data_IF_231136161823
#
_entry.id   IF_231136161823
#
_cell.length_a   1.000
_cell.length_b   1.000
_cell.length_c   1.000
_cell.angle_alpha   90.00
_cell.angle_beta   90.00
_cell.angle_gamma   90.00
#
_symmetry.space_group_name_H-M   'P 1'
#
loop_
_entity.id
_entity.type
_entity.pdbx_description
1 polymer ?
#
# COMPACT_ATOMS: atom_id res chain seq x y z
N UNK A 1 26.66 -23.25 12.45
CA UNK A 1 25.28 -22.04 11.66
C UNK A 1 25.41 -20.57 12.96
N UNK A 2 25.97 -19.60 12.29
CA UNK A 2 26.36 -18.27 12.60
C UNK A 2 24.69 -17.38 12.75
N UNK A 3 24.09 -17.43 13.37
CA UNK A 3 22.64 -16.62 13.54
C UNK A 3 22.92 -15.23 12.70
N UNK A 4 22.14 -14.66 11.42
CA UNK A 4 21.90 -13.81 10.94
C UNK A 4 21.56 -13.00 12.20
N UNK A 5 22.86 -12.42 12.74
CA UNK A 5 22.55 -11.17 13.92
C UNK A 5 22.45 -9.61 13.24
N UNK A 6 21.52 -9.11 13.83
CA UNK A 6 20.87 -7.93 14.17
C UNK A 6 20.96 -7.14 12.84
N UNK A 7 21.55 -7.29 11.54
CA UNK A 7 21.34 -6.13 10.32
C UNK A 7 19.90 -6.45 9.78
N UNK A 8 18.97 -6.03 10.56
CA UNK A 8 17.44 -5.58 9.85
C UNK A 8 17.60 -4.42 9.53
N UNK A 9 16.34 -3.34 10.16
CA UNK A 9 15.87 -1.89 9.83
C UNK A 9 16.92 -1.54 11.43
N UNK A 10 17.62 -2.14 12.03
CA UNK A 10 18.39 -1.81 13.08
C UNK A 10 19.89 -1.29 12.13
N UNK A 11 20.21 -1.52 11.15
CA UNK A 11 21.59 -1.26 10.76
C UNK A 11 21.41 0.04 9.37
N UNK A 12 20.25 0.59 9.13
CA UNK A 12 19.33 1.61 8.91
C UNK A 12 20.21 3.05 9.59
N UNK A 13 21.70 3.32 9.52
CA UNK A 13 22.09 4.46 10.01
C UNK A 13 21.36 5.80 9.17
N UNK A 14 21.23 7.12 10.15
CA UNK A 14 20.85 8.45 9.55
C UNK A 14 21.29 8.49 8.08
N UNK A 15 22.56 8.15 7.73
CA UNK A 15 22.90 8.44 6.55
C UNK A 15 22.71 7.62 5.59
N UNK A 16 22.23 6.29 5.81
CA UNK A 16 21.04 5.47 4.88
C UNK A 16 20.09 5.90 4.63
N UNK A 17 19.41 6.74 5.92
CA UNK A 17 18.06 7.16 5.76
C UNK A 17 18.08 8.26 4.76
N UNK A 18 18.92 9.24 5.26
CA UNK A 18 19.01 10.01 3.87
C UNK A 18 18.94 10.19 2.52
N UNK A 19 19.71 8.88 2.11
CA UNK A 19 19.81 8.77 0.67
C UNK A 19 18.77 7.86 0.01
N UNK A 20 17.99 7.41 0.63
CA UNK A 20 16.45 7.00 0.88
C UNK A 20 15.26 7.83 -0.11
N UNK A 21 15.60 9.40 0.19
CA UNK A 21 14.79 10.36 -0.29
C UNK A 21 15.18 11.83 -0.51
N UNK A 22 16.46 11.86 -1.01
CA UNK A 22 17.37 12.60 -1.74
C UNK A 22 17.85 14.15 -0.72
N UNK A 23 17.75 13.58 0.89
CA UNK A 23 18.56 14.80 1.66
C UNK A 23 19.93 14.55 1.99
N UNK A 24 20.80 15.70 2.15
CA UNK A 24 22.11 15.10 2.66
C UNK A 24 21.43 14.99 4.18
N UNK A 25 23.12 14.23 4.55
CA UNK A 25 23.01 13.92 6.00
C UNK A 25 23.21 14.97 7.09
N UNK A 26 24.13 16.45 6.72
CA UNK A 26 24.22 17.14 7.37
C UNK A 26 22.76 18.40 7.91
N UNK A 27 21.79 18.33 6.84
CA UNK A 27 20.39 19.09 7.31
C UNK A 27 19.71 18.10 8.24
N UNK A 28 19.80 16.90 8.04
CA UNK A 28 18.85 15.98 9.06
C UNK A 28 19.36 16.12 10.57
N UNK A 29 20.78 16.65 10.92
CA UNK A 29 20.59 16.19 12.39
C UNK A 29 20.40 17.89 12.93
N UNK A 30 19.62 18.84 11.98
CA UNK A 30 19.57 19.82 12.12
C UNK A 30 18.22 20.07 12.67
N UNK A 31 17.27 18.76 11.80
CA UNK A 31 15.59 18.99 11.81
C UNK A 31 15.25 17.63 12.50
N UNK A 32 15.38 16.47 12.56
CA UNK A 32 15.73 15.76 13.46
C UNK A 32 16.18 15.38 14.73
N UNK A 33 15.60 15.44 16.20
CA UNK A 33 15.97 15.16 17.66
C UNK A 33 16.64 13.26 17.39
N UNK A 34 15.87 12.80 17.04
CA UNK A 34 16.18 11.16 16.80
C UNK A 34 16.06 10.50 15.24
N UNK A 35 16.48 9.06 15.54
CA UNK A 35 16.71 8.20 14.36
C UNK A 35 14.71 8.43 13.88
N UNK A 36 13.86 7.83 15.38
CA UNK A 36 12.70 7.87 15.13
C UNK A 36 11.94 8.74 14.80
N UNK A 37 12.57 10.01 14.98
CA UNK A 37 12.10 11.64 14.66
C UNK A 37 12.22 11.39 12.80
N UNK A 38 13.11 10.83 12.87
CA UNK A 38 13.46 11.35 10.84
C UNK A 38 13.01 10.14 10.47
N UNK A 39 12.58 8.81 10.76
CA UNK A 39 11.71 7.49 10.04
C UNK A 39 10.29 7.86 10.24
N UNK A 40 9.53 8.34 11.37
CA UNK A 40 8.51 8.55 11.21
C UNK A 40 7.95 10.06 10.22
N UNK A 41 8.80 11.16 10.05
CA UNK A 41 8.80 12.03 9.26
C UNK A 41 8.63 11.70 7.81
N UNK A 42 9.77 10.28 7.70
CA UNK A 42 10.08 9.89 6.02
C UNK A 42 8.61 9.05 5.23
N UNK A 43 8.45 8.12 6.97
CA UNK A 43 7.07 7.31 6.60
C UNK A 43 5.90 8.22 6.53
N UNK A 44 5.86 9.21 6.78
CA UNK A 44 4.48 10.00 6.27
C UNK A 44 4.42 10.82 4.96
N UNK A 45 5.99 11.16 4.86
CA UNK A 45 6.09 12.04 3.36
C UNK A 45 5.59 10.88 2.47
N UNK A 46 6.24 9.31 2.90
CA UNK A 46 6.10 8.44 1.65
C UNK A 46 4.26 8.14 1.32
N UNK A 47 3.84 8.33 3.02
CA UNK A 47 2.40 7.68 3.12
C UNK A 47 2.09 8.80 2.23
N UNK A 48 1.66 10.19 2.07
CA UNK A 48 1.31 11.67 1.83
C UNK A 48 1.37 11.13 -0.01
N UNK A 49 2.17 11.10 -0.74
CA UNK A 49 2.75 10.22 -2.02
C UNK A 49 2.04 9.34 -2.30
N UNK A 50 2.06 8.15 -1.79
CA UNK A 50 1.22 6.87 -1.73
C UNK A 50 -0.64 7.31 -2.35
N UNK A 51 -0.86 8.14 -0.75
CA UNK A 51 -2.33 8.75 -0.64
C UNK A 51 -2.31 9.61 -2.10
N UNK A 52 -1.90 10.26 -2.11
CA UNK A 52 -1.91 11.60 -3.65
C UNK A 52 -2.28 10.81 -4.70
N UNK A 53 -1.54 9.57 -5.03
CA UNK A 53 -1.53 8.77 -6.23
C UNK A 53 -3.11 7.79 -5.83
N UNK A 54 -3.33 7.55 -5.02
CA UNK A 54 -4.51 6.57 -4.70
C UNK A 54 -5.77 7.29 -4.82
N UNK A 55 -5.72 8.39 -4.61
CA UNK A 55 -6.64 10.10 -4.56
C UNK A 55 -6.74 10.23 -6.09
N UNK A 56 -5.49 10.38 -7.16
CA UNK A 56 -5.61 10.20 -8.61
C UNK A 56 -6.29 9.24 -8.90
N UNK A 57 -5.87 7.77 -8.62
CA UNK A 57 -6.36 6.86 -9.05
C UNK A 57 -7.73 6.65 -9.15
N UNK A 58 -8.72 7.04 -8.03
CA UNK A 58 -9.91 6.86 -7.82
C UNK A 58 -10.78 7.89 -8.31
N UNK A 59 -10.10 9.08 -8.62
CA UNK A 59 -10.48 10.43 -9.80
C UNK A 59 -10.86 9.85 -11.01
N UNK A 60 -10.06 9.52 -11.64
CA UNK A 60 -10.08 8.19 -12.90
C UNK A 60 -11.21 7.32 -13.09
N UNK A 61 -11.87 7.36 -12.20
CA UNK A 61 -13.29 6.16 -12.21
C UNK A 61 -14.05 7.11 -11.55
N UNK A 62 -15.50 6.95 -12.28
CA UNK A 62 -16.73 7.57 -11.79
C UNK A 62 -16.69 6.54 -10.41
N UNK A 63 -18.02 7.97 -9.52
CA UNK A 63 -17.85 7.51 -8.03
C UNK A 63 -19.16 6.42 -7.53
N UNK A 64 -20.08 6.43 -8.97
CA UNK A 64 -21.07 5.56 -9.54
C UNK A 64 -20.30 3.70 -9.62
N UNK A 65 -19.19 3.33 -9.95
CA UNK A 65 -18.48 2.97 -10.09
C UNK A 65 -17.46 2.24 -9.08
N UNK A 66 -17.53 2.12 -7.90
CA UNK A 66 -17.15 1.43 -6.47
C UNK A 66 -16.25 -0.05 -6.64
N UNK A 67 -16.28 -0.99 -7.42
CA UNK A 67 -16.02 -1.62 -7.86
C UNK A 67 -14.64 -1.71 -8.85
N UNK A 68 -15.11 -0.85 -9.78
CA UNK A 68 -13.52 -0.02 -10.70
C UNK A 68 -12.84 0.23 -10.17
N UNK A 69 -12.62 1.45 -8.96
CA UNK A 69 -12.38 2.49 -8.36
C UNK A 69 -11.22 1.46 -7.51
N UNK A 70 -11.90 0.13 -6.75
CA UNK A 70 -11.38 -0.67 -5.95
C UNK A 70 -10.01 -1.60 -6.66
N UNK A 71 -10.09 -1.87 -7.83
CA UNK A 71 -9.21 -2.11 -9.03
C UNK A 71 -8.32 -1.41 -9.35
N UNK A 72 -8.67 -0.18 -9.82
CA UNK A 72 -7.92 0.98 -9.69
C UNK A 72 -7.14 1.88 -8.74
N UNK A 73 -7.45 1.29 -7.50
CA UNK A 73 -6.41 1.69 -6.47
C UNK A 73 -5.34 1.19 -5.83
N UNK A 74 -5.82 -0.19 -6.35
CA UNK A 74 -4.84 -1.48 -6.18
C UNK A 74 -3.52 -1.59 -7.21
N UNK A 75 -4.31 -1.29 -8.68
CA UNK A 75 -3.19 -0.72 -9.07
C UNK A 75 -2.36 -0.29 -9.40
N UNK A 76 -2.83 0.86 -8.76
CA UNK A 76 -2.05 2.39 -9.16
C UNK A 76 -1.22 2.00 -7.64
N UNK A 77 -1.48 1.68 -6.57
CA UNK A 77 -0.84 1.39 -5.29
C UNK A 77 0.57 -0.27 -5.85
N UNK A 78 -0.27 -0.83 -6.92
CA UNK A 78 1.04 -1.63 -7.51
C UNK A 78 2.43 -1.16 -8.18
N UNK A 79 1.75 0.01 -8.76
CA UNK A 79 2.36 0.75 -9.78
C UNK A 79 3.63 1.69 -9.06
N UNK A 80 2.93 2.01 -8.33
CA UNK A 80 3.91 2.93 -7.38
C UNK A 80 4.98 2.40 -6.45
N UNK A 81 4.70 1.05 -6.08
CA UNK A 81 5.92 0.21 -5.45
C UNK A 81 7.01 -0.08 -6.34
N UNK A 82 6.69 0.23 -8.10
CA UNK A 82 7.81 -0.45 -9.26
C UNK A 82 8.31 1.28 -9.27
N UNK A 83 7.81 1.97 -9.28
CA UNK A 83 7.76 3.59 -9.92
C UNK A 83 8.93 4.08 -8.52
N UNK A 84 8.54 3.73 -7.46
CA UNK A 84 8.98 4.79 -6.19
C UNK A 84 9.73 3.35 -5.93
N UNK A 85 10.58 2.78 -6.12
CA UNK A 85 10.96 1.40 -5.54
C UNK A 85 12.17 1.69 -4.18
N UNK A 86 12.67 2.77 -4.03
CA UNK A 86 13.13 2.90 -2.49
C UNK A 86 12.52 3.25 -1.70
N UNK A 87 11.52 4.77 -2.12
CA UNK A 87 10.23 5.31 -1.48
C UNK A 87 9.47 3.90 -0.68
N UNK A 88 9.34 3.26 -1.25
CA UNK A 88 8.29 2.00 -1.04
C UNK A 88 8.84 1.04 -0.20
N UNK A 89 10.10 0.80 -0.70
CA UNK A 89 11.23 -0.02 0.25
C UNK A 89 10.98 0.15 1.66
N UNK A 90 11.46 1.41 1.65
CA UNK A 90 11.24 2.45 3.29
C UNK A 90 9.83 1.75 3.83
N UNK A 91 8.77 2.14 3.38
CA UNK A 91 7.30 1.79 3.93
C UNK A 91 7.80 -0.03 3.61
N UNK A 92 7.93 -0.83 2.96
CA UNK A 92 8.02 -2.17 3.41
C UNK A 92 8.43 -2.68 4.70
N UNK A 93 9.76 -2.08 4.54
CA UNK A 93 10.90 -2.61 6.03
C UNK A 93 10.19 -1.73 7.15
N UNK A 94 9.53 -1.04 7.06
CA UNK A 94 8.79 -0.15 8.30
C UNK A 94 7.74 -1.41 8.50
N UNK A 95 7.02 -1.50 8.06
CA UNK A 95 6.34 -2.67 8.24
C UNK A 95 6.10 -4.30 8.76
N UNK A 96 7.43 -4.59 7.58
CA UNK A 96 7.81 -5.69 7.89
C UNK A 96 8.76 -5.94 9.27
N UNK A 97 9.15 -4.74 10.19
CA UNK A 97 10.00 -5.01 11.11
C UNK A 97 9.61 -5.42 12.00
N UNK A 98 9.45 -6.33 13.16
CA UNK A 98 8.78 -7.10 14.28
C UNK A 98 9.05 -6.42 15.67
N UNK A 99 9.95 -5.19 15.64
CA UNK A 99 9.95 -4.46 16.59
C UNK A 99 9.10 -2.99 16.41
N UNK A 100 8.92 -2.52 17.36
CA UNK A 100 8.56 -0.72 17.68
C UNK A 100 9.57 0.08 16.88
N UNK A 101 9.63 0.09 15.98
CA UNK A 101 10.23 1.60 15.43
C UNK A 101 9.95 2.75 15.63
N UNK A 102 8.71 3.47 16.01
CA UNK A 102 8.60 4.11 16.32
C UNK A 102 7.88 4.72 18.33
N UNK A 103 8.67 4.51 18.98
CA UNK A 103 8.67 4.40 20.38
C UNK A 103 8.14 5.67 21.29
N UNK A 104 8.22 6.68 20.40
CA UNK A 104 7.91 7.86 21.32
C UNK A 104 6.07 7.70 20.56
N UNK A 105 5.10 8.23 21.18
CA UNK A 105 3.74 8.18 21.13
C UNK A 105 3.67 9.38 20.23
N UNK A 106 3.95 10.56 20.29
CA UNK A 106 4.45 11.95 19.33
C UNK A 106 4.70 11.53 18.14
N UNK A 107 5.78 10.65 17.43
CA UNK A 107 5.87 10.09 16.49
C UNK A 107 5.44 8.95 15.86
N UNK A 108 4.82 7.99 16.75
CA UNK A 108 3.88 7.34 16.15
C UNK A 108 2.50 7.09 15.59
N UNK A 109 2.09 8.62 16.34
CA UNK A 109 0.12 8.52 15.98
C UNK A 109 0.01 9.05 15.08
N UNK A 110 1.18 10.27 14.93
CA UNK A 110 1.19 11.33 13.17
C UNK A 110 1.15 10.30 12.19
N UNK A 111 1.87 8.91 12.30
CA UNK A 111 1.97 8.22 10.91
C UNK A 111 0.85 7.48 11.11
N UNK A 112 0.39 6.61 12.25
CA UNK A 112 -1.12 6.00 12.28
C UNK A 112 -1.96 6.50 11.05
N UNK A 113 -2.12 8.09 11.69
CA UNK A 113 -3.11 8.75 11.04
C UNK A 113 -2.86 9.05 9.69
N UNK A 114 -1.79 8.95 9.61
CA UNK A 114 -1.40 9.18 7.63
C UNK A 114 -1.48 7.70 7.09
N UNK A 115 -1.02 6.96 7.95
CA UNK A 115 -1.96 5.29 7.28
C UNK A 115 -3.15 5.28 7.35
N UNK A 116 -3.81 5.38 8.49
CA UNK A 116 -6.06 5.44 8.38
C UNK A 116 -5.98 6.70 6.76
N UNK A 117 -5.24 7.82 6.77
CA UNK A 117 -5.62 8.39 5.73
C UNK A 117 -5.38 8.21 4.34
N UNK A 118 -4.07 7.34 3.99
CA UNK A 118 -3.61 6.69 2.58
C UNK A 118 -4.41 5.60 2.39
N UNK A 119 -5.53 4.78 3.24
CA UNK A 119 -6.46 4.09 2.87
C UNK A 119 -7.71 4.31 3.20
N UNK A 120 -7.98 5.56 3.19
CA UNK A 120 -9.23 6.36 2.65
C UNK A 120 -10.39 6.22 1.56
N UNK A 121 -9.20 5.89 0.31
CA UNK A 121 -9.91 5.81 -1.32
C UNK A 121 -10.43 4.85 -1.04
N UNK A 122 -9.80 3.40 -0.27
CA UNK A 122 -10.40 2.21 -0.93
C UNK A 122 -11.70 2.22 0.50
N UNK A 123 -11.05 2.92 1.36
CA UNK A 123 -12.59 3.01 2.24
C UNK A 123 -13.70 2.85 1.85
N UNK A 124 -13.77 4.13 1.43
CA UNK A 124 -14.61 4.73 0.30
C UNK A 124 -15.29 3.97 -0.53
N UNK A 125 -14.37 3.53 -1.28
CA UNK A 125 -15.30 2.77 -2.74
C UNK A 125 -15.74 1.51 -2.35
N UNK A 126 -15.70 0.55 -0.70
CA UNK A 126 -16.07 -0.37 -0.11
C UNK A 126 -17.30 0.29 -0.06
N UNK A 127 -17.32 1.19 1.07
CA UNK A 127 -18.49 1.80 1.83
C UNK A 127 -19.56 2.18 0.65
N UNK A 128 -19.17 2.78 -0.28
CA UNK A 128 -20.47 3.09 -1.59
C UNK A 128 -20.86 1.74 -2.25
N UNK A 129 -19.71 0.81 -2.44
CA UNK A 129 -20.34 -0.36 -2.81
C UNK A 129 -21.24 -1.01 -1.89
N UNK A 130 -21.28 -1.16 -0.34
CA UNK A 130 -21.87 -1.54 0.51
C UNK A 130 -23.33 -0.79 0.27
N UNK A 131 -23.65 0.44 0.47
CA UNK A 131 -24.45 1.49 -0.24
C UNK A 131 -25.25 1.40 -0.82
N UNK A 132 -24.63 0.77 -2.24
CA UNK A 132 -25.02 0.37 -3.08
C UNK A 132 -25.64 -1.30 -3.87
N UNK A 133 -25.39 -1.77 -2.42
CA UNK A 133 -26.06 -3.52 -1.87
C UNK A 133 -25.05 -4.20 -3.11
N UNK A 134 -24.04 -3.43 -3.95
CA UNK A 134 -23.58 -4.43 -4.37
C UNK A 134 -22.25 -5.48 -3.40
N UNK A 135 -21.75 -5.49 -2.54
CA UNK A 135 -21.67 -5.73 -1.58
C UNK A 135 -22.41 -6.56 -0.31
N UNK A 136 -22.57 -8.12 0.30
CA UNK A 136 -22.83 -8.09 1.85
C UNK A 136 -22.56 -7.18 2.78
N UNK A 137 -23.66 -6.92 3.91
CA UNK A 137 -23.29 -6.32 5.00
C UNK A 137 -22.04 -6.71 5.32
N UNK A 138 -21.07 -5.62 5.73
CA UNK A 138 -19.53 -6.21 6.58
C UNK A 138 -19.16 -4.94 7.12
N UNK A 139 -17.74 -4.73 7.67
CA UNK A 139 -17.26 -4.48 8.38
C UNK A 139 -16.01 -3.39 7.27
N UNK A 140 -16.70 -2.47 6.64
CA UNK A 140 -15.41 -1.96 5.79
C UNK A 140 -14.27 -1.24 6.39
N UNK A 141 -14.11 -1.01 7.80
CA UNK A 141 -12.57 -0.72 8.24
C UNK A 141 -11.83 -2.16 8.07
N UNK A 142 -12.63 -3.51 8.45
CA UNK A 142 -11.62 -4.84 8.42
C UNK A 142 -11.62 -4.77 6.31
N UNK A 143 -12.65 -4.75 5.64
CA UNK A 143 -12.58 -5.36 4.72
C UNK A 143 -11.14 -4.01 3.75
N UNK A 144 -11.36 -3.35 4.36
CA UNK A 144 -9.88 -1.92 3.79
C UNK A 144 -8.71 -2.60 3.78
N UNK A 145 -8.58 -3.40 5.33
CA UNK A 145 -7.18 -3.57 6.32
C UNK A 145 -7.08 -4.94 5.27
N UNK A 146 -8.14 -5.57 5.19
CA UNK A 146 -7.63 -6.75 4.06
C UNK A 146 -7.76 -7.18 2.75
N UNK A 147 -8.04 -5.78 2.27
CA UNK A 147 -7.85 -5.47 0.60
C UNK A 147 -5.94 -4.99 0.69
N UNK A 148 -5.82 -3.91 1.74
CA UNK A 148 -4.24 -4.01 1.86
C UNK A 148 -3.23 -4.96 1.99
N UNK A 149 -3.72 -6.06 2.86
CA UNK A 149 -2.68 -6.30 3.47
C UNK A 149 -2.36 -7.43 2.65
N UNK A 150 -3.78 -7.94 1.55
CA UNK A 150 -3.49 -8.87 0.50
C UNK A 150 -2.47 -8.67 -0.57
N UNK A 151 -2.72 -6.92 -0.73
CA UNK A 151 -2.47 -6.28 -2.01
C UNK A 151 -0.62 -5.98 -1.61
N UNK A 152 -0.23 -6.08 -0.28
CA UNK A 152 0.88 -5.74 0.56
C UNK A 152 1.48 -7.16 0.60
N UNK A 153 1.00 -7.57 0.48
CA UNK A 153 1.58 -9.35 0.59
C UNK A 153 2.37 -10.09 -0.71
N UNK A 154 1.28 -9.47 -1.78
CA UNK A 154 1.93 -9.91 -3.47
C UNK A 154 3.23 -9.04 -3.70
N UNK A 155 2.63 -7.86 -3.65
CA UNK A 155 3.62 -7.12 -3.98
C UNK A 155 4.97 -6.58 -3.31
N UNK A 156 5.50 -7.24 -2.34
CA UNK A 156 6.92 -7.57 -1.62
C UNK A 156 6.99 -9.33 -2.00
N UNK A 157 6.25 -10.18 -3.28
CA UNK A 157 7.36 -10.98 -3.85
C UNK A 157 7.86 -10.26 -4.89
N UNK A 158 8.15 -9.25 -5.16
CA UNK A 158 9.21 -8.84 -6.21
C UNK A 158 10.27 -9.67 -6.64
N UNK A 159 10.87 -9.47 -5.67
CA UNK A 159 12.20 -10.54 -5.98
C UNK A 159 12.30 -12.31 -6.49
N UNK A 160 11.07 -12.70 -5.75
CA UNK A 160 10.63 -13.79 -6.06
C UNK A 160 10.01 -13.37 -8.02
N UNK A 161 9.47 -12.90 -8.03
CA UNK A 161 9.00 -12.70 -9.11
C UNK A 161 10.09 -12.69 -10.37
N UNK A 162 11.46 -11.93 -10.03
CA UNK A 162 11.90 -11.52 -10.44
C UNK A 162 12.51 -12.70 -11.14
N UNK A 163 12.85 -13.72 -10.46
CA UNK A 163 13.57 -15.37 -10.81
C UNK A 163 12.47 -16.05 -11.56
N UNK A 164 11.41 -15.93 -10.89
CA UNK A 164 9.76 -17.07 -11.90
C UNK A 164 8.68 -16.53 -12.10
N UNK A 165 9.03 -15.46 -13.35
CA UNK A 165 7.82 -14.41 -13.57
C UNK A 165 6.54 -15.21 -14.14
N UNK A 166 6.69 -16.16 -14.53
CA UNK A 166 5.64 -17.26 -15.47
C UNK A 166 5.18 -17.68 -13.92
N UNK A 167 5.25 -17.47 -13.08
CA UNK A 167 4.98 -18.58 -11.61
C UNK A 167 4.14 -17.13 -10.66
N UNK A 168 4.87 -16.35 -10.93
CA UNK A 168 4.52 -15.02 -10.05
C UNK A 168 4.19 -13.52 -10.49
N UNK A 169 2.98 -13.61 -11.47
CA UNK A 169 2.97 -12.65 -12.46
C UNK A 169 2.10 -11.53 -11.49
N UNK A 170 2.57 -10.49 -10.23
CA UNK A 170 1.99 -9.89 -9.69
C UNK A 170 1.28 -8.69 -10.04
N UNK A 171 1.13 -8.51 -11.46
CA UNK A 171 -0.24 -7.99 -11.80
C UNK A 171 -1.25 -8.63 -12.13
N UNK A 172 -1.43 -9.86 -12.63
CA UNK A 172 -2.32 -10.70 -12.28
C UNK A 172 -2.62 -11.33 -10.85
N UNK A 173 -1.67 -11.11 -10.24
CA UNK A 173 -2.22 -11.82 -8.82
C UNK A 173 -2.99 -10.75 -8.04
N UNK A 174 -2.34 -9.24 -8.49
CA UNK A 174 -3.19 -8.02 -7.28
C UNK A 174 -4.40 -8.37 -8.02
N UNK A 175 -4.83 -8.36 -9.44
CA UNK A 175 -5.93 -8.23 -9.99
C UNK A 175 -6.89 -9.20 -9.30
N UNK A 176 -6.57 -10.74 -9.24
CA UNK A 176 -7.04 -11.45 -9.38
C UNK A 176 -7.28 -11.59 -7.24
N UNK A 177 -6.69 -10.95 -6.24
CA UNK A 177 -7.02 -10.93 -5.25
C UNK A 177 -8.54 -10.15 -4.69
N UNK A 178 -8.29 -8.71 -5.85
CA UNK A 178 -9.43 -8.16 -5.73
C UNK A 178 -10.59 -8.80 -5.68
N UNK A 179 -10.04 -9.66 -7.17
CA UNK A 179 -11.82 -10.06 -7.48
C UNK A 179 -12.42 -11.31 -6.32
N UNK A 180 -11.55 -12.31 -6.16
CA UNK A 180 -11.33 -13.32 -4.97
C UNK A 180 -12.18 -12.92 -3.53
N UNK A 181 -11.52 -11.19 -3.34
CA UNK A 181 -12.18 -10.58 -1.97
C UNK A 181 -13.25 -10.17 -2.09
N UNK A 182 -14.16 -9.39 -3.46
CA UNK A 182 -15.04 -8.82 -3.88
C UNK A 182 -15.90 -10.23 -4.05
N UNK A 183 -16.02 -10.69 -4.58
CA UNK A 183 -16.84 -12.44 -4.88
C UNK A 183 -16.88 -13.14 -3.13
N UNK A 184 -16.18 -13.23 -2.52
CA UNK A 184 -16.17 -13.43 -1.44
C UNK A 184 -17.12 -12.79 -0.22
N UNK A 185 -17.02 -11.58 -0.72
CA UNK A 185 -17.94 -10.81 0.00
C UNK A 185 -19.05 -10.52 -0.80
N UNK A 186 -19.89 -11.04 -1.82
CA UNK A 186 -21.13 -11.15 -2.34
C UNK A 186 -21.16 -10.42 -3.42
N UNK A 187 -20.33 -9.99 -3.89
CA UNK A 187 -20.42 -9.19 -5.46
C UNK A 187 -21.17 -9.87 -6.41
N UNK A 188 -21.77 -9.06 -7.48
CA UNK A 188 -22.19 -10.15 -8.75
C UNK A 188 -21.06 -10.18 -9.52
N UNK A 189 -20.54 -11.36 -9.85
CA UNK A 189 -19.48 -12.19 -11.09
C UNK A 189 -19.46 -11.05 -12.16
N UNK A 190 -20.63 -11.06 -12.85
CA UNK A 190 -20.76 -10.05 -14.10
C UNK A 190 -20.04 -8.51 -13.63
N UNK A 191 -21.09 -8.45 -12.83
CA UNK A 191 -20.28 -6.72 -11.93
C UNK A 191 -18.99 -6.46 -11.38
N UNK A 192 -18.55 -7.40 -11.14
CA UNK A 192 -16.72 -7.47 -10.65
C UNK A 192 -15.70 -7.63 -12.32
N UNK A 193 -16.51 -8.77 -13.65
CA UNK A 193 -16.06 -8.77 -14.52
C UNK A 193 -15.91 -7.21 -15.53
N UNK A 194 -17.48 -6.86 -15.42
CA UNK A 194 -17.39 -5.41 -16.20
C UNK A 194 -16.14 -4.55 -15.56
N UNK A 195 -16.15 -4.72 -13.99
CA UNK A 195 -15.05 -2.92 -13.32
C UNK A 195 -14.33 -3.62 -14.19
N UNK A 196 -13.36 -5.21 -13.82
CA UNK A 196 -12.18 -4.99 -14.55
C UNK A 196 -11.69 -4.52 -16.20
N UNK A 197 -13.01 -5.52 -16.67
CA UNK A 197 -13.12 -5.26 -18.32
C UNK A 197 -12.20 -3.19 -18.90
N UNK A 198 -13.14 -2.74 -17.40
CA UNK A 198 -13.30 -0.94 -17.60
C UNK A 198 -11.67 -0.67 -17.57
N UNK A 199 -10.80 -1.31 -16.82
CA UNK A 199 -9.32 -0.81 -16.41
C UNK A 199 -8.36 -1.53 -17.92
N UNK A 200 -8.65 -2.47 -18.06
CA UNK A 200 -7.63 -3.53 -18.93
C UNK A 200 -7.88 -3.17 -20.67
N UNK A 201 -8.89 -2.51 -20.94
CA UNK A 201 -9.76 -1.39 -21.79
C UNK A 201 -10.13 -2.97 -23.11
N UNK A 202 -10.83 -3.51 -22.61
CA UNK A 202 -11.74 -4.29 -23.42
C UNK A 202 -11.66 -5.74 -23.76
N UNK A 203 -12.15 -6.46 -24.09
CA UNK A 203 -11.79 -8.08 -24.11
C UNK A 203 -11.00 -8.12 -25.55
N UNK A 204 -9.94 -8.78 -25.21
CA UNK A 204 -8.82 -9.15 -26.20
C UNK A 204 -9.04 -10.17 -26.94
#
# INVERSE_FOLDING_TARGET
MKMVTDEGFGALSMNKLAGVVDYTPGALYRYFDSKDALLGALVNQVLDEVRAVLVVAAEDVPEDRPLARLFALTRAYRRFSVEESNKFSLLAMSMAEPRVLLRAPEVAEPVVHSMIATLSPIADALGVAEAKQMLSPGSVPERTVLVFASVQGIVQLRKQARVAPELLDLDRMVAAVVRTLLLGWGADEGAVDRAFELLTGGPS
#
